data_IF_023912355725
#
_entry.id   IF_023912355725
#
_cell.length_a   1.000
_cell.length_b   1.000
_cell.length_c   1.000
_cell.angle_alpha   90.00
_cell.angle_beta   90.00
_cell.angle_gamma   90.00
#
_symmetry.space_group_name_H-M   'P 1'
#
loop_
_entity.id
_entity.type
_entity.pdbx_description
1 polymer ?
#
# COMPACT_ATOMS: atom_id res chain seq x y z
N UNK A 1 0.22 -9.74 4.87
CA UNK A 1 0.09 -8.59 5.79
C UNK A 1 -1.00 -8.18 5.60
N UNK A 2 -1.75 -7.17 6.23
CA UNK A 2 -2.98 -6.88 6.38
C UNK A 2 -3.58 -6.33 5.51
N UNK A 3 -2.74 -5.46 5.01
CA UNK A 3 -2.83 -4.20 3.91
C UNK A 3 -3.03 -5.25 2.45
N UNK A 4 -2.64 -6.42 2.21
CA UNK A 4 -2.69 -7.38 0.97
C UNK A 4 -4.18 -8.08 1.34
N UNK A 5 -5.06 -7.71 2.38
CA UNK A 5 -6.26 -8.11 2.45
C UNK A 5 -6.58 -9.70 2.14
N UNK A 6 -5.29 -10.56 2.45
CA UNK A 6 -5.41 -11.87 2.26
C UNK A 6 -6.15 -12.62 3.49
N UNK A 7 -7.05 -12.41 3.87
CA UNK A 7 -7.71 -12.83 4.95
C UNK A 7 -9.40 -12.46 5.30
N UNK A 8 -10.46 -13.35 5.06
CA UNK A 8 -11.66 -13.08 4.99
C UNK A 8 -11.89 -13.08 6.78
N UNK A 9 -11.29 -12.86 7.69
CA UNK A 9 -12.12 -12.39 8.92
C UNK A 9 -11.13 -11.01 9.43
N UNK A 10 -11.32 -10.39 9.41
CA UNK A 10 -10.88 -8.91 10.06
C UNK A 10 -10.94 -8.51 11.70
N UNK A 11 -10.21 -8.08 12.12
CA UNK A 11 -10.29 -7.71 13.52
C UNK A 11 -10.88 -6.50 13.52
N UNK A 12 -10.86 -5.48 12.27
CA UNK A 12 -11.32 -4.14 12.22
C UNK A 12 -13.02 -4.47 11.87
N UNK A 13 -13.49 -3.34 12.41
CA UNK A 13 -15.25 -3.94 12.84
C UNK A 13 -15.49 -2.77 11.68
N UNK A 14 -14.44 -2.05 11.18
CA UNK A 14 -14.97 -0.63 10.28
C UNK A 14 -14.86 -1.34 9.02
N UNK A 15 -14.52 -2.30 8.36
CA UNK A 15 -14.53 -2.71 6.98
C UNK A 15 -15.42 -3.68 6.67
N UNK A 16 -16.11 -2.78 5.49
CA UNK A 16 -17.42 -3.07 4.58
C UNK A 16 -16.60 -3.87 3.85
N UNK A 17 -16.75 -5.32 3.85
CA UNK A 17 -16.93 -6.13 2.59
C UNK A 17 -17.45 -5.83 1.35
N UNK A 18 -18.79 -5.31 0.95
CA UNK A 18 -19.47 -5.10 0.32
C UNK A 18 -18.53 -4.21 -0.72
N UNK A 19 -17.74 -3.39 -0.24
CA UNK A 19 -16.40 -2.13 -0.42
C UNK A 19 -15.37 -2.64 -1.21
N UNK A 20 -15.20 -4.27 -0.88
CA UNK A 20 -13.75 -4.41 -0.64
C UNK A 20 -13.04 -4.66 -2.14
N UNK A 21 -13.64 -5.07 -2.73
CA UNK A 21 -14.20 -4.33 -4.33
C UNK A 21 -13.70 -3.33 -4.76
N UNK A 22 -13.47 -2.08 -4.54
CA UNK A 22 -12.95 -0.97 -4.76
C UNK A 22 -11.48 -0.46 -4.21
N UNK A 23 -10.73 -1.38 -3.62
CA UNK A 23 -9.98 -1.09 -3.11
C UNK A 23 -9.00 -1.85 -4.71
N UNK A 24 -7.95 -1.21 -4.41
CA UNK A 24 -7.03 -1.39 -6.03
C UNK A 24 -5.02 -1.11 -5.13
N UNK A 25 -4.92 -1.99 -6.51
CA UNK A 25 -3.07 -1.53 -5.79
C UNK A 25 -2.60 -0.83 -6.92
N UNK A 26 -1.85 0.18 -6.38
CA UNK A 26 -1.02 0.77 -7.65
C UNK A 26 0.07 0.36 -8.35
N UNK A 27 0.65 -0.48 -7.05
CA UNK A 27 2.01 -1.29 -7.29
C UNK A 27 1.82 -2.66 -8.21
N UNK A 28 1.57 -2.25 -9.66
CA UNK A 28 1.33 -3.48 -10.55
C UNK A 28 2.41 -4.16 -10.94
N UNK A 29 2.83 -5.19 -9.99
CA UNK A 29 3.69 -6.14 -9.97
C UNK A 29 3.28 -7.66 -9.52
N UNK A 30 3.87 -8.22 -10.15
CA UNK A 30 3.84 -10.08 -9.58
C UNK A 30 4.06 -10.57 -8.51
N UNK A 31 3.71 -11.63 -8.20
CA UNK A 31 4.03 -12.12 -6.58
C UNK A 31 3.45 -10.99 -5.68
N UNK A 32 3.16 -11.67 -4.35
CA UNK A 32 2.63 -11.23 -3.26
C UNK A 32 3.92 -10.47 -2.81
N UNK A 33 3.61 -9.69 -1.54
CA UNK A 33 4.08 -8.25 -0.95
C UNK A 33 5.67 -9.04 -0.30
N UNK A 34 5.59 -10.47 0.43
CA UNK A 34 6.27 -11.38 1.01
C UNK A 34 7.43 -11.64 0.24
N UNK A 35 7.02 -12.36 -1.04
CA UNK A 35 7.61 -12.85 -2.43
C UNK A 35 8.59 -11.51 -2.75
N UNK A 36 8.14 -10.35 -2.92
CA UNK A 36 8.67 -8.91 -3.46
C UNK A 36 9.71 -8.80 -2.43
N UNK A 37 9.49 -8.57 -1.19
CA UNK A 37 10.43 -8.39 -0.60
C UNK A 37 11.59 -9.67 -0.18
N UNK A 38 11.66 -10.66 -0.04
CA UNK A 38 12.53 -11.82 -0.41
C UNK A 38 12.88 -11.53 -1.51
N UNK A 39 12.57 -11.16 -2.66
CA UNK A 39 13.52 -11.07 -3.81
C UNK A 39 14.05 -10.21 -3.84
N UNK A 40 13.84 -8.85 -3.55
CA UNK A 40 14.58 -7.61 -3.16
C UNK A 40 15.68 -7.90 -2.25
N UNK A 41 15.31 -7.95 -0.85
CA UNK A 41 16.59 -8.90 -0.30
C UNK A 41 17.80 -9.71 -0.84
N UNK A 42 17.41 -10.50 -1.50
CA UNK A 42 18.44 -11.35 -2.17
C UNK A 42 19.32 -10.22 -3.52
N UNK A 43 19.18 -9.43 -4.00
CA UNK A 43 19.45 -8.47 -4.44
C UNK A 43 20.35 -7.26 -4.34
N UNK A 44 20.26 -7.46 -3.00
CA UNK A 44 20.97 -6.11 -2.11
C UNK A 44 22.20 -6.50 -1.00
N UNK A 45 22.59 -6.24 -0.42
CA UNK A 45 23.68 -6.70 0.78
C UNK A 45 22.82 -6.38 1.66
N UNK A 46 22.62 -7.54 3.15
CA UNK A 46 21.38 -7.18 3.90
C UNK A 46 22.66 -8.03 5.10
N UNK A 47 22.70 -6.83 6.30
CA UNK A 47 23.47 -7.11 7.71
C UNK A 47 22.56 -8.55 7.93
N UNK A 48 23.91 -9.04 8.60
CA UNK A 48 22.80 -10.38 9.41
C UNK A 48 22.66 -9.62 10.89
N UNK A 49 21.68 -9.33 11.26
CA UNK A 49 21.15 -8.66 12.52
C UNK A 49 19.70 -9.20 12.88
N UNK A 50 19.26 -9.55 13.90
CA UNK A 50 17.90 -9.95 14.26
C UNK A 50 16.77 -8.84 14.30
N UNK A 51 17.70 -7.33 14.66
CA UNK A 51 16.66 -5.92 14.69
C UNK A 51 16.48 -5.62 13.30
N UNK A 52 17.36 -5.82 12.15
CA UNK A 52 17.38 -4.88 10.89
C UNK A 52 16.01 -5.14 10.61
N UNK A 53 15.46 -3.35 10.54
CA UNK A 53 14.37 -3.38 9.86
C UNK A 53 14.46 -3.05 8.08
N UNK A 54 14.34 -4.18 7.39
CA UNK A 54 14.14 -4.81 5.69
C UNK A 54 12.86 -3.79 5.49
N UNK A 55 11.64 -3.13 6.05
CA UNK A 55 10.55 -2.82 5.19
C UNK A 55 9.92 -1.59 6.08
N UNK A 56 9.27 -0.32 5.51
CA UNK A 56 8.44 0.57 5.91
C UNK A 56 7.32 0.94 5.54
N UNK A 57 6.49 0.92 6.17
CA UNK A 57 5.47 1.32 5.64
C UNK A 57 4.78 2.87 5.55
N UNK A 58 3.98 3.09 4.81
CA UNK A 58 3.44 4.48 5.30
C UNK A 58 1.90 4.74 4.74
N UNK A 59 1.22 5.18 5.76
CA UNK A 59 -0.19 5.06 5.65
C UNK A 59 -0.57 6.49 5.34
N UNK A 60 -0.75 6.75 3.90
CA UNK A 60 -1.53 7.90 3.56
C UNK A 60 -3.14 8.14 3.47
N UNK A 61 -3.91 8.85 4.24
CA UNK A 61 -5.43 9.14 4.74
C UNK A 61 -5.71 10.35 3.68
N UNK A 62 -6.49 10.22 2.66
CA UNK A 62 -7.23 11.14 1.82
C UNK A 62 -7.53 12.46 2.78
N UNK A 63 -7.41 13.41 2.03
CA UNK A 63 -7.41 14.68 3.17
C UNK A 63 -8.87 15.01 3.21
N UNK A 64 -9.50 15.59 3.66
CA UNK A 64 -10.96 16.57 4.25
C UNK A 64 -11.12 17.00 2.61
N UNK A 65 -10.47 17.56 2.99
CA UNK A 65 -11.06 18.39 1.53
C UNK A 65 -10.72 18.15 -0.28
N UNK A 66 -11.14 16.73 0.10
CA UNK A 66 -11.09 15.79 -1.25
C UNK A 66 -12.04 14.83 -1.14
N UNK A 67 -12.82 14.96 0.17
CA UNK A 67 -13.77 13.67 0.43
C UNK A 67 -14.98 13.27 -0.35
N UNK A 68 -15.36 14.69 -0.53
CA UNK A 68 -16.58 15.31 -1.40
C UNK A 68 -16.03 15.55 -2.71
N UNK A 69 -15.01 15.18 -3.37
CA UNK A 69 -14.68 15.39 -4.48
C UNK A 69 -14.79 14.14 -5.68
N UNK A 70 -15.04 14.07 -7.30
CA UNK A 70 -14.64 12.77 -7.91
C UNK A 70 -14.43 11.93 -7.56
N UNK A 71 -13.99 10.66 -7.81
CA UNK A 71 -13.45 9.24 -7.26
C UNK A 71 -12.19 9.41 -8.44
N UNK A 72 -12.18 9.87 -9.51
CA UNK A 72 -11.58 10.39 -10.36
C UNK A 72 -10.34 11.07 -10.08
N UNK A 73 -10.75 12.12 -9.00
CA UNK A 73 -9.50 13.35 -8.27
C UNK A 73 -8.75 12.78 -7.01
N UNK A 74 -9.94 11.88 -6.74
CA UNK A 74 -9.18 11.12 -5.21
C UNK A 74 -8.30 9.93 -5.56
N UNK A 75 -8.52 9.23 -6.56
CA UNK A 75 -7.21 8.40 -7.45
C UNK A 75 -6.32 9.06 -7.58
N UNK A 76 -6.45 10.28 -8.57
CA UNK A 76 -5.45 10.98 -8.64
C UNK A 76 -4.12 11.32 -8.11
N UNK A 77 -4.89 11.84 -6.62
CA UNK A 77 -4.21 12.15 -5.29
C UNK A 77 -3.16 11.13 -4.86
N UNK A 78 -3.63 9.42 -4.83
CA UNK A 78 -3.11 8.79 -4.61
C UNK A 78 -2.04 8.27 -5.57
N UNK A 79 -2.31 8.27 -7.00
CA UNK A 79 -1.54 7.72 -7.43
C UNK A 79 -0.30 8.90 -7.64
N UNK A 80 -0.35 10.35 -7.30
CA UNK A 80 0.75 11.64 -7.16
C UNK A 80 0.96 11.32 -6.22
N UNK A 81 0.74 10.36 -4.88
CA UNK A 81 1.57 9.99 -3.54
C UNK A 81 2.77 9.06 -4.03
N UNK A 82 1.80 8.16 -4.75
CA UNK A 82 2.75 6.63 -5.06
C UNK A 82 4.10 7.13 -5.85
N UNK A 83 3.51 8.09 -6.70
CA UNK A 83 4.93 8.52 -7.55
C UNK A 83 5.88 9.33 -6.76
N UNK A 84 5.51 10.28 -5.84
CA UNK A 84 6.38 10.71 -4.90
C UNK A 84 7.26 10.17 -4.25
N UNK A 85 6.35 9.19 -3.63
CA UNK A 85 7.36 7.67 -2.37
C UNK A 85 8.27 6.89 -3.19
N UNK A 86 7.58 6.56 -4.31
CA UNK A 86 8.28 5.51 -5.37
C UNK A 86 9.70 6.22 -5.84
N UNK A 87 9.52 7.55 -6.10
CA UNK A 87 10.50 8.21 -7.01
C UNK A 87 11.92 8.28 -6.03
N UNK A 88 11.37 9.07 -4.64
CA UNK A 88 12.08 9.61 -3.35
C UNK A 88 12.33 7.99 -2.33
N UNK A 89 12.36 7.11 -2.30
CA UNK A 89 12.91 5.75 -1.50
C UNK A 89 13.76 4.66 -2.97
N UNK A 90 13.60 5.11 -3.87
CA UNK A 90 15.12 4.62 -4.94
C UNK A 90 14.11 3.75 -6.03
N UNK A 91 12.80 4.27 -6.48
CA UNK A 91 12.49 3.73 -7.76
C UNK A 91 11.70 2.71 -7.45
N UNK A 92 10.55 2.61 -8.46
CA UNK A 92 10.21 1.24 -8.62
C UNK A 92 10.71 -0.23 -7.57
N UNK A 93 11.59 -0.72 -7.83
CA UNK A 93 12.49 -2.15 -7.34
C UNK A 93 12.32 -2.04 -5.99
N UNK A 94 12.34 -0.87 -5.26
CA UNK A 94 12.14 -0.69 -3.72
C UNK A 94 10.63 -0.85 -3.22
N UNK A 95 9.66 -0.61 -4.12
CA UNK A 95 7.85 -0.72 -4.04
C UNK A 95 7.57 -1.80 -3.48
N UNK A 96 7.10 -2.39 -2.56
CA UNK A 96 6.56 -3.86 -2.41
C UNK A 96 5.65 -4.02 -2.68
N UNK A 97 4.25 -2.69 -2.27
CA UNK A 97 2.67 -2.40 -2.19
C UNK A 97 2.52 -1.08 -2.61
N UNK A 98 1.53 -0.70 -3.01
CA UNK A 98 0.67 0.20 -2.67
C UNK A 98 -0.52 -0.01 -2.99
N UNK A 99 -1.64 -0.37 -1.85
CA UNK A 99 -2.73 -0.70 -1.71
C UNK A 99 -3.35 0.42 -0.92
N UNK A 100 -4.62 0.86 -2.16
CA UNK A 100 -5.99 1.76 -1.94
C UNK A 100 -6.69 1.32 -1.21
N UNK A 101 -6.93 1.42 0.12
CA UNK A 101 -8.29 0.88 0.82
C UNK A 101 -8.96 1.92 0.79
N UNK A 102 -10.36 1.58 -0.09
CA UNK A 102 -12.02 2.93 -0.35
C UNK A 102 -12.78 1.68 0.92
N UNK A 103 -12.38 0.36 1.63
CA UNK A 103 -13.77 0.15 1.91
C UNK A 103 -13.79 0.38 3.66
N UNK A 104 -12.89 1.32 4.42
CA UNK A 104 -13.03 1.62 5.46
C UNK A 104 -13.35 3.20 6.07
N UNK A 105 -13.26 3.43 7.01
CA UNK A 105 -13.74 5.23 7.75
C UNK A 105 -13.24 6.38 6.65
N UNK A 106 -12.42 6.12 6.35
CA UNK A 106 -11.49 7.32 5.27
C UNK A 106 -10.58 6.69 4.29
N UNK A 107 -11.01 6.68 3.03
CA UNK A 107 -9.72 6.24 1.83
C UNK A 107 -8.17 6.52 2.43
N UNK A 108 -7.60 5.32 2.04
CA UNK A 108 -6.06 5.71 2.67
C UNK A 108 -5.24 4.49 1.72
N UNK A 109 -3.92 4.92 1.45
CA UNK A 109 -3.28 4.04 1.46
C UNK A 109 -2.23 3.30 1.71
N UNK A 110 -1.64 2.43 1.85
CA UNK A 110 -0.81 1.46 2.65
C UNK A 110 0.53 1.45 1.34
#
# INVERSE_FOLDING_TARGET
MHWDRKTENHSNLDIDNERSDLNYDLCEKEGDTLSRMNQRLSEVHVFKRNDLKVCADWVVTLPENLKGISEKEQREFFEKTYEFLANRYGGEKNVLSANVHMDETTPHMH
#
